data_IF_137705922189
#
_entry.id   IF_137705922189
#
_cell.length_a   1.000
_cell.length_b   1.000
_cell.length_c   1.000
_cell.angle_alpha   90.00
_cell.angle_beta   90.00
_cell.angle_gamma   90.00
#
_symmetry.space_group_name_H-M   'P 1'
#
loop_
_entity.id
_entity.type
_entity.pdbx_description
1 polymer ?
#
# COMPACT_ATOMS: atom_id res chain seq x y z
N UNK A 1 25.89 1.96 23.94
CA UNK A 1 25.41 0.41 23.57
C UNK A 1 25.13 0.89 22.57
N UNK A 2 25.67 1.37 20.96
CA UNK A 2 25.37 0.93 19.61
C UNK A 2 24.48 -0.31 19.16
N UNK A 3 23.32 0.18 19.10
CA UNK A 3 22.21 -1.26 18.67
C UNK A 3 22.11 -1.17 17.84
N UNK A 4 23.20 -2.28 17.38
CA UNK A 4 23.25 -2.77 15.83
C UNK A 4 21.94 -3.40 15.54
N UNK A 5 21.64 -2.59 14.02
CA UNK A 5 20.69 -2.88 13.58
C UNK A 5 20.72 -3.52 12.35
N UNK A 6 19.54 -4.92 11.87
CA UNK A 6 20.37 -5.79 10.83
C UNK A 6 20.40 -5.14 9.56
N UNK A 7 19.52 -4.07 8.91
CA UNK A 7 19.39 -3.42 8.04
C UNK A 7 21.08 -2.75 7.92
N UNK A 8 21.73 -2.41 8.55
CA UNK A 8 23.31 -1.62 8.66
C UNK A 8 24.81 -2.73 8.10
N UNK A 9 24.77 -3.47 8.50
CA UNK A 9 25.63 -4.92 8.46
C UNK A 9 25.34 -5.83 7.73
N UNK A 10 23.84 -6.07 7.42
CA UNK A 10 23.06 -7.10 6.34
C UNK A 10 23.28 -7.08 4.91
N UNK A 11 23.89 -7.53 3.95
CA UNK A 11 24.09 -7.79 2.84
C UNK A 11 22.49 -7.79 2.32
N UNK A 12 22.42 -6.40 1.80
CA UNK A 12 21.29 -5.99 0.92
C UNK A 12 21.00 -6.78 -0.76
N UNK A 13 20.93 -8.43 -0.40
CA UNK A 13 19.92 -8.41 -1.79
C UNK A 13 18.69 -9.45 -2.14
N UNK A 14 17.72 -8.15 -2.57
CA UNK A 14 16.34 -8.53 -2.07
C UNK A 14 16.02 -8.67 -3.21
N UNK A 15 15.30 -9.76 -3.19
CA UNK A 15 13.95 -10.10 -4.09
C UNK A 15 12.28 -9.34 -3.60
N UNK A 16 11.69 -8.98 -4.66
CA UNK A 16 10.32 -8.77 -4.66
C UNK A 16 9.55 -9.41 -5.86
N UNK A 17 9.05 -10.69 -5.19
CA UNK A 17 7.93 -11.08 -5.66
C UNK A 17 6.38 -10.69 -6.14
N UNK A 18 6.01 -10.68 -6.98
CA UNK A 18 4.64 -10.19 -6.77
C UNK A 18 3.96 -11.13 -7.00
N UNK A 19 3.80 -11.98 -5.91
CA UNK A 19 2.81 -13.09 -5.85
C UNK A 19 1.24 -12.43 -6.26
N UNK A 20 0.59 -12.83 -6.88
CA UNK A 20 -0.96 -13.20 -6.84
C UNK A 20 -1.96 -13.67 -6.14
N UNK A 21 -2.85 -12.93 -5.72
CA UNK A 21 -3.75 -12.99 -4.82
C UNK A 21 -4.40 -14.84 -4.99
N UNK A 22 -4.18 -15.40 -5.88
CA UNK A 22 -4.37 -16.73 -6.42
C UNK A 22 -3.32 -17.70 -5.86
N UNK A 23 -2.31 -16.81 -5.65
CA UNK A 23 -0.76 -17.60 -5.27
C UNK A 23 -0.95 -17.90 -3.95
N UNK A 24 -1.63 -17.40 -2.97
CA UNK A 24 -2.10 -17.59 -1.69
C UNK A 24 -2.71 -19.47 -1.61
N UNK A 25 -3.18 -20.08 -2.54
CA UNK A 25 -4.40 -21.04 -2.53
C UNK A 25 -3.22 -22.37 -1.93
N UNK A 26 -1.89 -22.32 -2.70
CA UNK A 26 -1.17 -23.58 -2.99
C UNK A 26 -0.46 -23.55 -2.54
N UNK A 27 0.28 -22.36 -2.00
CA UNK A 27 2.15 -21.52 -2.68
C UNK A 27 2.72 -23.20 -1.30
N UNK A 28 4.32 -23.56 -2.15
CA UNK A 28 4.53 -24.29 -1.24
C UNK A 28 5.74 -23.76 -0.69
N UNK A 29 5.57 -23.09 0.95
CA UNK A 29 6.16 -22.40 1.33
C UNK A 29 7.78 -22.72 1.79
N UNK A 30 8.24 -23.86 1.53
CA UNK A 30 9.05 -24.39 1.69
C UNK A 30 9.91 -24.13 0.60
N UNK A 31 9.72 -24.56 -0.36
CA UNK A 31 9.96 -24.84 -1.88
C UNK A 31 10.13 -23.25 -2.51
N UNK A 32 9.10 -22.25 -1.98
CA UNK A 32 9.70 -20.85 -2.24
C UNK A 32 10.77 -20.48 -1.80
N UNK A 33 10.70 -20.59 -0.30
CA UNK A 33 12.27 -19.88 0.43
C UNK A 33 13.41 -20.74 0.00
N UNK A 34 13.46 -22.22 -0.84
CA UNK A 34 14.59 -22.71 -0.99
C UNK A 34 15.17 -22.03 -2.47
N UNK A 35 14.10 -21.60 -3.19
CA UNK A 35 14.50 -21.02 -4.58
C UNK A 35 15.27 -19.83 -4.58
N UNK A 36 14.22 -18.90 -3.69
CA UNK A 36 14.77 -17.44 -3.10
C UNK A 36 16.34 -17.48 -2.61
N UNK A 37 16.46 -18.50 -1.57
CA UNK A 37 18.17 -19.17 -1.21
C UNK A 37 19.20 -18.95 -2.04
N UNK A 38 18.88 -20.32 -3.29
CA UNK A 38 19.52 -20.55 -4.43
C UNK A 38 19.63 -19.47 -4.87
N UNK A 39 18.73 -18.18 -5.37
CA UNK A 39 19.13 -17.13 -6.26
C UNK A 39 20.11 -16.12 -5.00
N UNK A 40 20.60 -16.64 -3.83
CA UNK A 40 21.13 -15.71 -3.11
C UNK A 40 20.71 -14.71 -2.09
N UNK A 41 19.42 -14.98 -2.32
CA UNK A 41 18.54 -13.71 -1.79
C UNK A 41 18.38 -13.51 -0.44
N UNK A 42 18.93 -12.47 0.56
CA UNK A 42 18.97 -11.87 1.58
C UNK A 42 17.58 -11.87 2.73
N UNK A 43 17.03 -10.44 1.59
CA UNK A 43 15.88 -10.06 1.46
C UNK A 43 14.91 -10.79 0.64
N UNK A 44 13.62 -10.62 1.32
CA UNK A 44 12.55 -10.97 0.23
C UNK A 44 11.09 -9.87 0.90
N UNK A 45 10.01 -9.60 -0.17
CA UNK A 45 8.81 -8.53 0.10
C UNK A 45 7.76 -9.26 -0.17
N UNK A 46 7.32 -9.31 0.93
CA UNK A 46 5.63 -10.67 0.69
C UNK A 46 4.61 -9.51 1.02
N UNK A 47 3.72 -9.77 -0.03
CA UNK A 47 2.30 -9.11 0.06
C UNK A 47 2.12 -9.35 1.02
N UNK A 48 1.76 -8.34 2.18
CA UNK A 48 0.96 -8.79 3.39
C UNK A 48 -0.60 -7.77 3.77
N UNK A 49 -0.69 -6.93 3.29
CA UNK A 49 -2.13 -5.53 4.22
C UNK A 49 -1.68 -5.18 2.70
N UNK A 50 -3.23 -4.27 2.95
CA UNK A 50 -3.50 -2.81 2.02
C UNK A 50 -4.76 -3.13 1.58
N UNK A 51 -4.21 -3.78 -0.35
CA UNK A 51 -5.86 -3.47 -0.77
C UNK A 51 -6.61 -4.77 -0.27
N UNK A 52 -5.63 -5.64 -0.18
CA UNK A 52 -6.11 -7.26 0.05
C UNK A 52 -5.33 -7.88 1.36
N UNK A 53 -5.74 -8.64 2.32
CA UNK A 53 -5.18 -9.09 3.49
C UNK A 53 -4.81 -10.63 2.95
N UNK A 54 -3.32 -11.07 2.97
CA UNK A 54 -2.77 -12.28 2.95
C UNK A 54 -2.69 -13.19 3.91
N UNK A 55 -3.56 -12.76 4.89
CA UNK A 55 -3.38 -13.32 6.21
C UNK A 55 -5.30 -13.17 6.96
N UNK A 56 -5.56 -13.84 7.82
CA UNK A 56 -6.96 -13.97 8.42
C UNK A 56 -7.08 -12.70 9.39
N UNK A 57 -7.26 -11.23 8.80
CA UNK A 57 -7.91 -10.07 9.30
C UNK A 57 -9.23 -10.30 10.38
N UNK A 58 -8.89 -9.00 11.35
CA UNK A 58 -9.75 -9.08 12.04
C UNK A 58 -10.56 -7.66 11.41
N UNK A 59 -10.15 -6.73 10.93
CA UNK A 59 -10.53 -5.41 10.73
C UNK A 59 -11.69 -6.11 9.37
N UNK A 60 -12.85 -5.57 9.91
CA UNK A 60 -13.82 -4.98 9.08
C UNK A 60 -14.07 -3.98 7.56
N UNK A 61 -12.77 -3.41 7.48
CA UNK A 61 -12.30 -2.66 6.38
C UNK A 61 -11.37 -3.39 5.96
N UNK A 62 -10.77 -4.33 5.53
CA UNK A 62 -9.91 -4.27 5.10
C UNK A 62 -10.72 -5.82 4.30
N UNK A 63 -10.19 -5.87 3.06
CA UNK A 63 -10.66 -7.09 2.80
C UNK A 63 -9.35 -8.31 2.60
N UNK A 64 -10.24 -9.13 3.32
CA UNK A 64 -9.54 -10.63 3.13
C UNK A 64 -9.60 -11.55 1.72
N UNK A 65 -8.16 -11.74 1.54
CA UNK A 65 -8.04 -12.77 0.32
C UNK A 65 -9.15 -13.80 -0.15
N UNK A 66 -9.81 -14.41 -0.95
CA UNK A 66 -11.23 -15.59 -0.73
C UNK A 66 -9.91 -16.43 -0.85
N UNK A 67 -8.90 -16.38 -1.68
CA UNK A 67 -7.96 -17.60 -2.01
C UNK A 67 -6.95 -18.26 -0.61
N UNK A 68 -7.25 -17.16 0.46
CA UNK A 68 -6.46 -17.73 1.56
C UNK A 68 -6.79 -18.87 2.24
N UNK A 69 -5.96 -20.04 2.48
CA UNK A 69 -6.21 -21.45 3.10
C UNK A 69 -5.13 -21.25 4.23
N UNK A 70 -5.40 -21.68 5.15
CA UNK A 70 -4.66 -21.69 6.54
C UNK A 70 -4.11 -20.32 6.60
N UNK A 71 -2.35 -20.97 7.18
CA UNK A 71 -1.55 -19.85 7.39
C UNK A 71 -0.47 -19.35 6.53
N UNK A 72 -0.81 -18.95 5.29
CA UNK A 72 0.61 -19.84 4.59
C UNK A 72 1.35 -18.21 4.30
N UNK A 73 1.19 -17.51 4.57
CA UNK A 73 2.01 -16.55 5.10
C UNK A 73 2.54 -16.33 5.67
N UNK A 74 2.05 -17.00 7.24
CA UNK A 74 3.11 -17.17 8.44
C UNK A 74 4.10 -17.91 7.54
N UNK A 75 3.61 -18.87 7.43
CA UNK A 75 4.62 -20.35 7.04
C UNK A 75 5.96 -20.17 5.85
N UNK A 76 5.22 -19.00 5.00
CA UNK A 76 6.42 -18.64 3.91
C UNK A 76 7.84 -17.67 4.87
N UNK A 77 7.34 -16.74 5.66
CA UNK A 77 7.95 -16.06 6.53
C UNK A 77 8.66 -16.91 7.64
N UNK A 78 8.29 -17.72 8.50
CA UNK A 78 9.12 -19.14 8.56
C UNK A 78 9.85 -19.31 8.25
N UNK A 79 9.50 -20.44 6.73
CA UNK A 79 10.47 -21.21 5.70
C UNK A 79 11.92 -20.00 5.30
N UNK A 80 11.30 -18.89 5.04
CA UNK A 80 12.68 -18.10 4.95
C UNK A 80 13.08 -17.34 6.34
N UNK A 81 12.82 -17.15 7.35
CA UNK A 81 13.74 -16.94 8.66
C UNK A 81 14.60 -18.80 8.37
N UNK A 82 14.03 -19.34 8.82
CA UNK A 82 14.76 -20.65 8.80
C UNK A 82 16.24 -20.81 7.93
N UNK A 83 15.87 -20.18 6.90
CA UNK A 83 16.92 -19.91 5.86
C UNK A 83 18.02 -18.43 5.60
N UNK A 84 17.68 -18.33 6.55
CA UNK A 84 18.44 -16.48 7.31
C UNK A 84 18.27 -15.37 6.33
N UNK A 85 17.07 -15.52 5.07
CA UNK A 85 16.27 -14.71 4.80
C UNK A 85 15.49 -13.69 5.76
N UNK A 86 15.44 -12.70 5.51
CA UNK A 86 14.56 -11.05 5.81
C UNK A 86 13.29 -11.25 5.13
N UNK A 87 12.43 -10.72 6.00
CA UNK A 87 11.37 -10.71 5.04
C UNK A 87 10.20 -9.27 5.66
N UNK A 88 10.10 -8.78 4.65
CA UNK A 88 9.81 -7.22 4.35
C UNK A 88 8.08 -7.46 3.95
N UNK A 89 7.34 -6.74 5.15
CA UNK A 89 5.55 -6.62 4.75
C UNK A 89 5.43 -5.74 3.68
N UNK A 90 5.09 -6.05 2.56
CA UNK A 90 4.79 -5.07 1.69
C UNK A 90 3.11 -5.00 1.81
N UNK A 91 3.13 -3.53 2.11
CA UNK A 91 1.80 -2.41 1.61
C UNK A 91 1.34 -2.05 1.01
N UNK A 92 -0.39 -1.87 0.54
CA UNK A 92 -0.66 -1.07 -0.75
C UNK A 92 -1.57 -0.46 -0.17
N UNK A 93 -1.66 0.76 0.53
CA UNK A 93 -2.90 1.50 0.86
C UNK A 93 -3.02 2.18 -0.41
N UNK A 94 -3.19 2.37 -1.43
CA UNK A 94 -3.35 3.44 -2.61
C UNK A 94 -4.99 2.96 -3.13
N UNK A 95 -5.09 1.67 -2.64
CA UNK A 95 -6.73 1.35 -3.35
C UNK A 95 -7.46 0.55 -2.06
N UNK A 96 -9.04 0.65 -2.41
CA UNK A 96 -9.79 -0.75 -1.90
C UNK A 96 -10.43 -1.36 -2.68
N UNK A 97 -11.07 -2.17 -1.89
CA UNK A 97 -12.03 -3.04 -3.23
C UNK A 97 -13.47 -2.42 -3.13
N UNK A 98 -14.14 -2.89 -3.53
CA UNK A 98 -15.32 -2.33 -3.94
C UNK A 98 -16.25 -2.67 -2.66
N UNK A 99 -16.85 -3.76 -1.75
CA UNK A 99 -17.72 -4.08 -0.65
C UNK A 99 -16.56 -2.64 -0.08
N UNK A 100 -15.39 -2.52 0.16
CA UNK A 100 -15.48 -1.76 1.44
C UNK A 100 -15.66 -0.55 0.80
N UNK A 101 -15.46 0.17 -0.15
CA UNK A 101 -16.14 1.57 -0.68
C UNK A 101 -17.16 1.55 -0.25
N UNK A 102 -18.24 0.54 -0.55
CA UNK A 102 -19.59 0.68 -0.36
C UNK A 102 -20.17 1.23 1.22
N UNK A 103 -18.99 0.87 1.98
CA UNK A 103 -18.94 1.30 3.41
C UNK A 103 -19.00 2.49 3.59
N UNK A 104 -17.58 2.70 2.84
CA UNK A 104 -16.68 4.33 2.97
C UNK A 104 -15.98 5.10 1.95
N UNK A 105 -17.32 5.32 1.13
CA UNK A 105 -17.60 6.32 -0.04
C UNK A 105 -16.38 7.65 -0.17
N UNK A 106 -16.38 7.99 1.47
CA UNK A 106 -15.46 9.26 1.65
C UNK A 106 -13.98 8.85 1.78
N UNK A 107 -13.66 7.54 1.69
CA UNK A 107 -12.80 7.32 1.55
C UNK A 107 -11.40 7.34 -0.01
N UNK A 108 -12.73 7.60 -0.84
CA UNK A 108 -12.00 7.84 -3.13
C UNK A 108 -11.57 8.87 -2.90
N UNK A 109 -10.47 8.79 -3.93
CA UNK A 109 -10.05 9.80 -4.79
C UNK A 109 -11.44 10.40 -6.07
N UNK A 110 -10.75 10.96 -6.12
CA UNK A 110 -12.24 11.90 -7.21
C UNK A 110 -11.29 12.64 -7.87
N UNK A 111 -12.06 12.49 -9.35
CA UNK A 111 -11.47 13.35 -10.12
C UNK A 111 -12.20 14.52 -10.12
N UNK A 112 -11.80 15.54 -11.27
CA UNK A 112 -12.59 16.89 -11.35
C UNK A 112 -13.72 17.31 -11.26
N UNK A 113 -14.71 15.78 -11.73
CA UNK A 113 -16.29 15.91 -12.23
C UNK A 113 -16.64 15.73 -10.69
N UNK A 114 -16.02 14.94 -9.98
CA UNK A 114 -16.67 14.30 -8.92
C UNK A 114 -16.53 12.71 -8.79
N UNK A 115 -16.36 12.35 -10.30
CA UNK A 115 -16.49 10.58 -10.15
C UNK A 115 -15.35 9.72 -9.22
N UNK A 116 -15.49 8.73 -9.36
CA UNK A 116 -14.72 7.46 -8.11
C UNK A 116 -13.59 7.08 -9.49
N UNK A 117 -12.05 7.48 -8.98
CA UNK A 117 -11.20 6.74 -9.72
C UNK A 117 -10.80 4.97 -9.69
N UNK A 118 -11.70 4.19 -10.18
CA UNK A 118 -11.88 3.09 -9.89
C UNK A 118 -10.98 2.49 -11.30
N UNK A 119 -10.23 1.40 -10.76
CA UNK A 119 -9.74 0.78 -12.14
C UNK A 119 -9.97 -1.03 -11.86
N UNK A 120 -10.59 -1.37 -13.01
CA UNK A 120 -10.77 -2.81 -12.42
C UNK A 120 -11.50 -3.55 -11.22
N UNK A 121 -12.35 -2.48 -10.33
CA UNK A 121 -13.11 -2.77 -9.31
C UNK A 121 -12.32 -2.64 -7.95
N UNK A 122 -10.70 -1.92 -8.47
CA UNK A 122 -9.82 -1.46 -7.21
C UNK A 122 -10.15 0.36 -7.42
N UNK A 123 -10.69 0.68 -5.83
CA UNK A 123 -10.93 1.93 -5.72
C UNK A 123 -10.03 2.91 -5.42
N UNK A 124 -9.64 3.84 -6.23
CA UNK A 124 -8.03 4.74 -5.34
C UNK A 124 -8.83 5.43 -4.47
N UNK A 125 -7.80 5.21 -3.33
CA UNK A 125 -7.98 6.16 -2.20
C UNK A 125 -7.47 7.16 -1.97
N UNK A 126 -7.54 8.34 -1.74
CA UNK A 126 -7.17 9.56 -1.00
C UNK A 126 -6.23 10.02 -0.20
N UNK A 127 -4.69 9.98 -0.37
CA UNK A 127 -3.67 10.50 0.36
C UNK A 127 -4.27 11.23 1.71
N UNK A 128 -5.17 12.20 1.85
CA UNK A 128 -5.48 12.58 2.62
C UNK A 128 -7.00 12.30 3.18
N UNK A 129 -7.09 11.18 2.60
CA UNK A 129 -8.73 10.24 3.55
C UNK A 129 -8.09 9.60 4.57
N UNK A 130 -9.26 9.41 5.26
CA UNK A 130 -9.05 8.54 7.37
C UNK A 130 -8.70 7.40 6.27
N UNK A 131 -9.00 6.50 5.53
CA UNK A 131 -8.00 5.60 4.78
C UNK A 131 -6.56 5.14 5.00
N UNK A 132 -5.92 6.51 4.57
CA UNK A 132 -4.46 6.17 4.25
C UNK A 132 -3.47 7.15 5.80
N UNK A 133 -4.47 8.09 6.23
CA UNK A 133 -4.06 9.12 7.68
C UNK A 133 -4.09 7.91 9.03
N UNK A 134 -5.24 7.42 8.72
CA UNK A 134 -5.72 6.44 10.27
C UNK A 134 -5.61 5.14 9.86
N UNK A 135 -6.43 4.60 9.05
CA UNK A 135 -6.84 3.15 8.79
C UNK A 135 -5.60 1.98 8.16
N UNK A 136 -5.00 2.60 8.04
CA UNK A 136 -3.24 2.19 7.76
C UNK A 136 -2.50 1.52 8.66
N UNK A 137 -2.76 2.65 9.33
CA UNK A 137 -2.25 2.37 10.84
C UNK A 137 -2.63 1.39 11.67
N UNK A 138 -4.06 0.90 11.40
CA UNK A 138 -4.58 -0.31 12.13
C UNK A 138 -4.02 -1.14 11.90
N UNK A 139 -4.54 -1.21 10.68
CA UNK A 139 -3.82 -2.75 9.32
C UNK A 139 -2.53 -2.84 9.85
N UNK A 140 -1.49 -1.63 9.61
CA UNK A 140 0.10 -2.14 10.12
C UNK A 140 0.00 -2.78 11.28
N UNK A 141 -0.56 -2.34 12.43
CA UNK A 141 -0.37 -2.32 13.94
C UNK A 141 -0.84 -4.23 13.98
N UNK A 142 -2.03 -4.32 13.31
CA UNK A 142 -2.23 -5.68 13.33
C UNK A 142 -1.26 -6.72 12.65
N UNK A 143 -0.89 -6.62 11.26
CA UNK A 143 -0.11 -7.46 10.40
C UNK A 143 0.89 -7.18 11.27
N UNK A 144 1.75 -6.50 12.17
CA UNK A 144 3.06 -6.31 12.35
C UNK A 144 3.46 -7.14 13.87
N UNK A 145 1.65 -7.37 14.32
CA UNK A 145 1.59 -7.88 15.83
C UNK A 145 1.49 -9.01 15.22
N UNK A 146 1.07 -9.31 14.44
CA UNK A 146 0.44 -11.13 14.38
C UNK A 146 1.25 -12.18 13.57
N UNK A 147 2.47 -11.10 13.02
CA UNK A 147 3.39 -11.71 11.74
C UNK A 147 4.65 -11.43 11.95
N UNK A 148 5.90 -11.94 12.46
CA UNK A 148 7.19 -11.56 12.42
C UNK A 148 7.72 -11.38 11.35
N UNK A 149 7.48 -9.91 10.66
CA UNK A 149 8.11 -9.35 9.09
C UNK A 149 9.58 -8.50 10.18
N UNK A 150 10.11 -8.24 9.48
CA UNK A 150 11.44 -7.60 10.06
C UNK A 150 11.45 -6.37 9.39
N UNK A 151 10.40 -5.96 8.76
CA UNK A 151 10.24 -4.37 8.34
C UNK A 151 9.27 -4.28 7.50
N UNK A 152 8.93 -3.22 7.00
CA UNK A 152 7.31 -2.53 6.04
C UNK A 152 8.09 -1.69 5.02
N UNK A 153 7.35 -2.15 3.71
CA UNK A 153 7.71 -1.36 2.47
C UNK A 153 5.92 -0.87 2.11
N UNK A 154 5.96 0.60 2.23
CA UNK A 154 4.87 0.75 1.84
C UNK A 154 4.94 1.13 0.02
N UNK A 155 4.45 0.51 -0.64
CA UNK A 155 4.12 0.54 -2.16
C UNK A 155 3.10 1.58 -2.63
N UNK A 156 2.96 2.18 -3.49
CA UNK A 156 2.27 3.13 -4.34
C UNK A 156 1.53 4.61 -3.37
N UNK A 157 2.72 4.92 -2.39
CA UNK A 157 2.05 5.86 -1.69
C UNK A 157 2.11 6.94 -2.15
N UNK A 158 0.77 7.64 -2.13
CA UNK A 158 0.80 9.70 -2.75
C UNK A 158 -0.33 9.62 -3.56
N UNK A 159 -0.32 10.78 -4.54
CA UNK A 159 -1.19 10.78 -5.60
C UNK A 159 -1.18 10.68 -7.08
N UNK A 160 -2.45 9.24 -6.84
CA UNK A 160 -1.38 8.44 -8.42
C UNK A 160 -2.54 9.25 -9.47
N UNK A 161 -2.26 10.54 -10.25
CA UNK A 161 -2.96 10.99 -11.20
C UNK A 161 -2.89 10.23 -12.40
N UNK A 162 -2.52 9.13 -12.35
CA UNK A 162 -2.85 8.35 -13.74
C UNK A 162 -2.83 6.62 -13.49
N UNK A 163 -4.19 5.61 -14.19
CA UNK A 163 -4.28 4.38 -13.92
C UNK A 163 -3.06 3.56 -14.59
N UNK A 164 -3.01 2.63 -14.30
CA UNK A 164 -2.30 1.34 -15.04
C UNK A 164 -2.33 1.32 -16.48
N UNK A 165 -3.64 2.20 -17.05
CA UNK A 165 -4.56 1.79 -18.42
C UNK A 165 -3.61 3.56 -19.14
N UNK A 166 -2.85 3.79 -18.01
CA UNK A 166 -2.44 5.61 -18.73
C UNK A 166 -3.16 6.51 -18.84
N UNK A 167 -4.91 6.12 -18.32
CA UNK A 167 -6.19 7.25 -17.77
C UNK A 167 -5.47 8.14 -17.16
N UNK A 168 -5.40 9.55 -17.57
CA UNK A 168 -5.52 10.53 -16.32
C UNK A 168 -6.47 11.36 -16.16
N UNK A 169 -6.63 10.95 -14.50
CA UNK A 169 -7.84 11.65 -13.32
C UNK A 169 -7.23 12.70 -13.06
N UNK A 170 -6.02 13.47 -13.27
CA UNK A 170 -5.99 14.54 -12.45
C UNK A 170 -5.86 15.10 -10.94
N UNK A 171 -5.72 16.29 -10.24
CA UNK A 171 -5.41 16.08 -9.14
C UNK A 171 -6.88 15.31 -8.24
N UNK A 172 -6.28 15.54 -6.84
CA UNK A 172 -7.65 14.88 -5.91
C UNK A 172 -8.57 15.57 -5.56
N UNK A 173 -10.10 16.09 -6.00
CA UNK A 173 -10.97 16.66 -5.66
C UNK A 173 -12.00 16.24 -4.58
N UNK A 174 -11.57 15.18 -4.01
CA UNK A 174 -12.55 14.73 -2.81
C UNK A 174 -12.62 16.26 -1.41
N UNK A 175 -13.77 16.21 -0.73
CA UNK A 175 -14.13 17.03 -0.01
C UNK A 175 -12.61 17.08 1.23
N UNK A 176 -12.07 16.25 1.39
CA UNK A 176 -10.87 16.19 2.01
C UNK A 176 -9.43 17.12 1.89
N UNK A 177 -9.36 16.74 0.24
CA UNK A 177 -8.31 17.88 -0.20
C UNK A 177 -8.68 19.13 -0.87
N UNK A 178 -10.24 19.53 -1.17
CA UNK A 178 -10.61 20.45 -1.29
C UNK A 178 -10.55 21.46 0.30
N UNK A 179 -11.20 21.22 0.93
CA UNK A 179 -11.09 21.46 2.26
C UNK A 179 -9.90 22.11 2.80
N UNK A 180 -8.69 21.02 2.89
CA UNK A 180 -7.30 21.57 3.17
C UNK A 180 -6.41 22.18 2.55
N UNK A 181 -6.49 22.32 0.84
CA UNK A 181 -5.75 22.87 -0.20
C UNK A 181 -6.14 24.38 0.38
N UNK A 182 -7.75 24.54 0.45
CA UNK A 182 -8.36 25.89 1.08
C UNK A 182 -7.66 26.46 1.89
N UNK A 183 -7.74 25.87 2.98
CA UNK A 183 -7.38 26.13 4.49
C UNK A 183 -5.69 26.31 4.53
N UNK A 184 -4.92 25.76 3.65
CA UNK A 184 -3.59 26.14 3.62
C UNK A 184 -3.02 27.43 2.66
N UNK A 185 -3.85 27.38 0.99
CA UNK A 185 -3.51 28.44 0.34
C UNK A 185 -4.31 29.50 -0.21
N UNK A 186 -6.07 29.47 0.24
CA UNK A 186 -6.87 30.10 0.15
C UNK A 186 -7.12 29.78 -1.36
N UNK A 187 -7.06 28.93 -1.97
CA UNK A 187 -7.16 28.62 -2.98
C UNK A 187 -8.49 27.07 -3.63
N UNK A 188 -8.88 26.87 -4.86
CA UNK A 188 -9.15 25.88 -5.10
C UNK A 188 -7.75 24.72 -6.13
N UNK A 189 -8.04 23.35 -5.37
CA UNK A 189 -8.06 22.34 -5.92
C UNK A 189 -7.60 23.22 -7.88
N UNK A 190 -6.34 22.57 -8.69
CA UNK A 190 -6.33 23.30 -10.26
C UNK A 190 -7.13 21.89 -10.69
N UNK A 191 -7.68 22.16 -11.90
CA UNK A 191 -8.06 21.26 -12.32
C UNK A 191 -7.03 20.26 -13.18
N UNK A 192 -5.95 20.57 -13.40
CA UNK A 192 -4.77 19.89 -13.88
C UNK A 192 -3.45 19.73 -13.00
N UNK A 193 -2.82 18.85 -12.78
CA UNK A 193 -1.34 18.29 -12.53
C UNK A 193 -0.69 19.22 -13.41
N UNK A 194 -0.24 20.42 -13.53
CA UNK A 194 0.58 20.99 -14.52
C UNK A 194 1.31 22.60 -13.97
N UNK A 195 2.76 22.18 -14.69
CA UNK A 195 3.72 23.21 -13.95
C UNK A 195 3.38 24.34 -14.97
N UNK A 196 2.30 24.41 -16.37
CA UNK A 196 1.84 25.67 -16.60
C UNK A 196 0.96 26.62 -15.78
N UNK A 197 0.19 25.91 -14.96
CA UNK A 197 -0.57 26.57 -13.79
C UNK A 197 0.29 27.67 -13.20
N UNK A 198 0.07 28.83 -13.12
CA UNK A 198 0.43 29.68 -11.94
C UNK A 198 0.57 29.53 -10.79
N UNK A 199 -0.55 28.34 -9.86
CA UNK A 199 -0.72 27.98 -8.74
C UNK A 199 -0.01 26.61 -8.24
N UNK A 200 0.57 26.03 -9.31
CA UNK A 200 1.44 24.82 -9.46
C UNK A 200 2.10 24.68 -8.53
N UNK A 201 3.19 25.53 -7.77
CA UNK A 201 4.16 25.16 -6.94
C UNK A 201 3.58 25.37 -6.05
N UNK A 202 2.40 25.62 -5.52
CA UNK A 202 1.54 25.22 -4.32
C UNK A 202 0.94 24.40 -4.14
N UNK A 203 0.48 23.94 -5.35
CA UNK A 203 -0.39 22.49 -5.25
C UNK A 203 1.42 21.37 -4.68
N UNK A 204 2.03 21.80 -5.66
CA UNK A 204 3.16 20.90 -5.78
C UNK A 204 3.57 20.61 -4.13
N UNK A 205 3.75 21.72 -3.71
CA UNK A 205 3.97 21.63 -2.26
C UNK A 205 2.80 20.98 -0.87
N UNK A 206 1.33 21.30 -1.67
CA UNK A 206 0.69 20.50 -1.34
C UNK A 206 0.95 19.26 -1.09
N UNK A 207 0.72 18.25 -2.12
CA UNK A 207 1.07 16.95 -2.59
C UNK A 207 2.47 16.21 -1.62
N UNK A 208 3.28 17.36 -1.68
CA UNK A 208 4.70 16.55 -1.07
C UNK A 208 3.87 16.59 0.32
N UNK A 209 3.58 17.60 0.79
CA UNK A 209 3.36 17.26 2.67
C UNK A 209 2.42 16.42 2.96
N UNK A 210 1.24 16.00 2.17
CA UNK A 210 0.40 15.27 2.33
C UNK A 210 0.95 13.47 2.38
N UNK A 211 2.20 13.35 1.44
CA UNK A 211 3.12 11.99 1.43
C UNK A 211 3.87 11.93 2.43
N UNK A 212 4.05 13.20 3.67
CA UNK A 212 5.09 12.96 4.63
C UNK A 212 4.21 12.29 6.07
#
# INVERSE_FOLDING_TARGET
MDVKHWWTDYPWRMIQTNLRETDMADIDAEAYAQQLADYGATVVTLNAAGIIASYQTKLDFQTQSPYLTGSSLMEMIEACHKRGIRVIARTDFSKIREPIFKKHPDWAYRDKNGNVVNYNGNIQTCPNGAYQKEKSLEILREVLTTHPFDGVFCNMSGFLVVDYSGVYHGPCHCENCKRLFREQYGLEIPQKDDPGNPDYKKYASFKSACTK
#
